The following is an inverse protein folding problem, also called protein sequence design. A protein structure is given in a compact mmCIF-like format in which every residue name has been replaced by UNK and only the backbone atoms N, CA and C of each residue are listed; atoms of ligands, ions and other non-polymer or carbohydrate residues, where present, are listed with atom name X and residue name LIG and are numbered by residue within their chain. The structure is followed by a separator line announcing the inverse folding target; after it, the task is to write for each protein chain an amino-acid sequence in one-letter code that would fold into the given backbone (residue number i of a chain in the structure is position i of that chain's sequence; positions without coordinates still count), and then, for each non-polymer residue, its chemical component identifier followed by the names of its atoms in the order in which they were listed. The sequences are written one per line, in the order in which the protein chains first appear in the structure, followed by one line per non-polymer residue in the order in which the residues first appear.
data_IF_620514971849
#
_entry.id   IF_620514971849
#
_cell.length_a   1.000
_cell.length_b   1.000
_cell.length_c   1.000
_cell.angle_alpha   90.00
_cell.angle_beta   90.00
_cell.angle_gamma   90.00
#
_symmetry.space_group_name_H-M   'P 1'
#
loop_
_entity.id
_entity.type
_entity.pdbx_description
1 polymer ?
#
# COMPACT_ATOMS: atom_id res chain seq x y z
N UNK A 1 9.53 -36.36 -28.22
CA UNK A 1 10.40 -35.59 -27.48
C UNK A 1 10.06 -34.03 -27.49
N UNK A 2 9.89 -33.48 -29.02
CA UNK A 2 9.18 -32.35 -29.58
C UNK A 2 7.80 -31.73 -28.58
N UNK A 3 6.96 -32.48 -29.18
CA UNK A 3 5.31 -32.80 -28.29
C UNK A 3 5.32 -32.57 -27.13
N UNK A 4 5.79 -33.30 -26.45
CA UNK A 4 6.03 -33.05 -24.89
C UNK A 4 6.12 -31.77 -23.99
N UNK A 5 7.84 -31.54 -24.97
CA UNK A 5 8.44 -30.08 -24.47
C UNK A 5 7.17 -28.96 -24.90
N UNK A 6 6.61 -28.90 -25.73
CA UNK A 6 5.60 -27.60 -26.43
C UNK A 6 4.26 -27.50 -25.45
N UNK A 7 4.28 -28.87 -24.77
CA UNK A 7 2.83 -28.86 -24.25
C UNK A 7 2.85 -28.59 -22.84
N UNK A 8 4.53 -28.67 -22.02
CA UNK A 8 5.16 -28.53 -20.95
C UNK A 8 5.19 -26.98 -21.23
N UNK A 9 5.94 -26.08 -21.83
CA UNK A 9 5.94 -24.93 -21.98
C UNK A 9 4.53 -24.18 -22.27
N UNK A 10 3.54 -24.70 -22.79
CA UNK A 10 2.20 -23.92 -22.71
C UNK A 10 1.62 -23.79 -21.23
N UNK A 11 1.91 -24.97 -20.49
CA UNK A 11 1.08 -25.33 -19.13
C UNK A 11 2.47 -24.23 -18.11
N UNK A 12 3.25 -24.08 -18.57
CA UNK A 12 4.13 -23.09 -17.64
C UNK A 12 3.91 -21.36 -18.11
N UNK A 13 3.46 -21.44 -19.41
CA UNK A 13 2.86 -20.20 -19.66
C UNK A 13 1.65 -19.57 -18.79
N UNK A 14 0.76 -20.48 -19.09
CA UNK A 14 -0.95 -20.54 -18.54
C UNK A 14 -0.86 -20.45 -16.85
N UNK A 15 0.21 -21.22 -16.22
CA UNK A 15 0.39 -20.66 -14.69
C UNK A 15 0.86 -19.82 -14.47
N UNK A 16 1.27 -18.96 -15.55
CA UNK A 16 2.56 -17.50 -15.23
C UNK A 16 1.20 -16.53 -15.65
N UNK A 17 0.44 -16.52 -15.92
CA UNK A 17 -0.72 -15.56 -16.40
C UNK A 17 -1.93 -16.27 -15.59
N UNK A 18 -1.66 -17.40 -14.84
CA UNK A 18 -3.31 -17.20 -13.96
C UNK A 18 -2.76 -16.42 -12.28
N UNK A 19 -1.15 -16.62 -12.18
CA UNK A 19 -0.93 -15.62 -10.84
C UNK A 19 -1.11 -14.47 -10.26
N UNK A 20 -1.48 -13.02 -11.32
CA UNK A 20 -2.37 -11.92 -11.22
C UNK A 20 -3.65 -12.08 -11.00
N UNK A 21 -4.56 -12.88 -10.98
CA UNK A 21 -5.78 -13.11 -10.35
C UNK A 21 -6.16 -12.92 -8.99
N UNK A 22 -5.30 -13.67 -8.18
CA UNK A 22 -5.03 -13.78 -6.70
C UNK A 22 -4.21 -12.62 -6.18
N UNK A 23 -3.87 -11.51 -6.23
CA UNK A 23 -3.53 -10.34 -6.18
C UNK A 23 -4.06 -9.63 -5.23
N UNK A 24 -4.62 -9.61 -4.22
CA UNK A 24 -5.42 -8.76 -3.50
C UNK A 24 -5.42 -7.36 -4.09
N UNK A 25 -6.47 -6.76 -4.04
CA UNK A 25 -6.83 -5.06 -4.64
C UNK A 25 -6.14 -4.60 -3.65
N UNK A 26 -5.49 -3.08 -3.70
CA UNK A 26 -5.04 -2.74 -2.46
C UNK A 26 -6.51 -1.98 -2.11
N UNK A 27 -6.17 -2.45 -0.81
CA UNK A 27 -6.84 -2.20 0.31
C UNK A 27 -7.33 -0.48 0.15
N UNK A 28 -8.51 -0.11 0.48
CA UNK A 28 -8.96 1.63 0.30
C UNK A 28 -7.81 2.24 1.80
N UNK A 29 -6.95 3.41 1.45
CA UNK A 29 -6.57 4.16 2.55
C UNK A 29 -7.09 4.34 3.89
N UNK A 30 -6.98 3.96 4.61
CA UNK A 30 -7.61 4.30 6.30
C UNK A 30 -7.52 6.08 6.49
N UNK A 31 -8.76 7.11 6.24
CA UNK A 31 -8.69 8.20 6.52
C UNK A 31 -8.51 7.95 8.45
N UNK A 32 -7.86 9.16 7.97
CA UNK A 32 -7.04 9.51 9.40
C UNK A 32 -7.75 11.07 9.78
N UNK A 33 -8.16 11.73 10.66
CA UNK A 33 -8.79 12.87 11.20
C UNK A 33 -8.21 13.55 12.25
N UNK A 34 -7.82 14.69 12.09
CA UNK A 34 -6.88 14.71 13.58
C UNK A 34 -7.39 16.58 13.39
N UNK A 35 -8.31 16.59 14.99
CA UNK A 35 -8.53 18.03 15.49
C UNK A 35 -7.30 19.05 15.79
N UNK A 36 -6.64 19.94 15.15
CA UNK A 36 -5.75 20.78 16.02
C UNK A 36 -5.04 22.21 15.32
N UNK A 37 -4.80 23.24 16.47
CA UNK A 37 -5.23 24.50 16.10
C UNK A 37 -3.89 24.80 15.15
N UNK A 38 -4.70 25.00 13.90
CA UNK A 38 -3.33 24.91 12.62
C UNK A 38 -3.69 26.81 12.47
N UNK A 39 -3.87 27.68 13.29
CA UNK A 39 -4.08 29.06 12.97
C UNK A 39 -4.76 29.41 14.59
N UNK A 40 -4.41 30.82 14.56
CA UNK A 40 -4.08 31.72 15.78
C UNK A 40 -2.87 31.13 16.58
N UNK A 41 -3.15 32.11 17.86
CA UNK A 41 -1.98 31.95 18.72
C UNK A 41 -1.20 30.74 19.10
N UNK A 42 -1.93 29.86 18.60
CA UNK A 42 -1.29 28.21 19.29
C UNK A 42 -0.80 27.66 17.97
N UNK A 43 -1.01 28.34 16.86
CA UNK A 43 -0.71 27.50 15.58
C UNK A 43 0.75 26.83 15.00
N UNK A 44 1.49 27.58 16.11
CA UNK A 44 2.79 26.81 16.14
C UNK A 44 3.17 25.20 16.57
N UNK A 45 2.19 24.88 17.68
CA UNK A 45 2.51 23.69 18.56
C UNK A 45 1.24 22.47 17.70
N UNK A 46 0.40 23.48 17.11
CA UNK A 46 -0.62 22.39 16.21
C UNK A 46 0.05 21.82 14.67
N UNK A 47 0.52 23.01 14.11
CA UNK A 47 1.09 22.43 13.15
C UNK A 47 2.63 21.68 13.45
N UNK A 48 3.36 21.98 14.23
CA UNK A 48 4.43 21.09 14.74
C UNK A 48 3.72 19.39 14.83
N UNK A 49 2.67 19.38 15.82
CA UNK A 49 2.30 17.89 15.66
C UNK A 49 1.52 17.07 14.27
N UNK A 50 0.62 18.09 13.61
CA UNK A 50 0.54 17.82 12.10
C UNK A 50 1.59 17.48 11.44
N UNK A 51 2.89 18.14 11.41
CA UNK A 51 3.91 17.74 10.65
C UNK A 51 4.28 16.45 11.45
N UNK A 52 4.31 15.94 12.07
CA UNK A 52 4.63 14.92 13.11
C UNK A 52 3.72 13.79 12.88
N UNK A 53 2.50 13.71 12.70
CA UNK A 53 1.59 12.78 12.15
C UNK A 53 1.62 12.42 11.00
N UNK A 54 2.09 13.76 9.73
CA UNK A 54 2.42 13.24 8.87
C UNK A 54 3.95 12.22 8.45
N UNK A 55 4.59 12.96 9.14
CA UNK A 55 5.85 11.93 9.15
C UNK A 55 6.15 10.33 9.31
N UNK A 56 4.89 10.07 10.77
CA UNK A 56 4.55 8.70 11.29
C UNK A 56 3.91 8.35 9.99
N UNK A 57 2.55 8.62 9.33
CA UNK A 57 2.17 8.31 8.15
C UNK A 57 3.07 7.25 7.07
N UNK A 58 3.94 8.24 6.52
CA UNK A 58 4.76 8.23 5.86
C UNK A 58 5.47 6.91 6.18
N UNK A 59 6.44 6.81 7.18
CA UNK A 59 6.93 5.68 7.81
C UNK A 59 6.35 4.59 7.63
N UNK A 60 4.92 4.28 8.35
CA UNK A 60 4.48 3.85 8.69
C UNK A 60 3.55 3.13 6.78
N UNK A 61 3.23 3.44 5.80
CA UNK A 61 2.67 3.06 4.90
C UNK A 61 4.15 2.80 3.92
N UNK A 62 5.83 3.17 4.62
CA UNK A 62 6.52 3.18 3.88
C UNK A 62 6.85 1.08 4.04
N UNK A 63 6.50 0.90 5.33
CA UNK A 63 6.42 -0.38 5.83
C UNK A 63 5.58 -1.11 6.00
N UNK A 64 4.63 -0.98 4.80
CA UNK A 64 3.85 -1.95 4.29
C UNK A 64 2.01 -1.45 5.26
N UNK A 65 2.02 -0.62 5.78
CA UNK A 65 1.25 0.20 6.02
C UNK A 65 0.04 -0.68 7.78
N UNK A 66 -1.18 -0.38 7.60
CA UNK A 66 -2.19 -1.15 8.52
C UNK A 66 -2.89 -2.62 8.09
N UNK A 67 -2.32 -3.58 8.46
CA UNK A 67 -2.92 -4.97 8.32
C UNK A 67 -2.82 -5.02 6.36
N UNK A 68 -1.92 -4.34 5.79
CA UNK A 68 -2.27 -4.43 4.23
C UNK A 68 -2.33 -3.58 3.63
N UNK A 69 -3.13 -2.35 4.30
CA UNK A 69 -3.91 -1.31 3.99
C UNK A 69 -2.84 -0.17 3.73
#
# INVERSE_FOLDING_TARGET
MRRSTFLSAMLLLVLLFALPAYAELPKAPVKIGVVLPTSGAIAYDGNLALNGIKMAVDEINKNGGIKGN
#
